data_IF_636969372770
#
_entry.id   IF_636969372770
#
_cell.length_a   1.000
_cell.length_b   1.000
_cell.length_c   1.000
_cell.angle_alpha   90.00
_cell.angle_beta   90.00
_cell.angle_gamma   90.00
#
_symmetry.space_group_name_H-M   'P 1'
#
loop_
_entity.id
_entity.type
_entity.pdbx_description
1 polymer ?
#
# COMPACT_ATOMS: atom_id res chain seq x y z
N UNK A 1 -21.02 18.89 7.19
CA UNK A 1 -21.45 17.55 7.35
C UNK A 1 -22.82 17.07 6.52
N UNK A 2 -21.83 16.62 5.26
CA UNK A 2 -22.78 15.93 4.30
C UNK A 2 -23.16 14.66 4.77
N UNK A 3 -24.18 14.40 4.64
CA UNK A 3 -24.76 12.77 5.02
C UNK A 3 -23.65 11.83 4.19
N UNK A 4 -22.58 11.41 4.37
CA UNK A 4 -21.92 10.06 3.38
C UNK A 4 -23.06 9.07 4.33
N UNK A 5 -24.30 8.89 3.67
CA UNK A 5 -25.03 7.72 3.61
C UNK A 5 -25.53 6.73 2.31
N UNK A 6 -25.01 5.79 2.21
CA UNK A 6 -25.47 5.13 0.82
C UNK A 6 -23.96 4.94 -0.52
N UNK A 7 -22.94 5.36 -0.35
CA UNK A 7 -21.94 5.16 -1.37
C UNK A 7 -20.86 4.21 -0.52
N UNK A 8 -21.18 2.95 -0.90
CA UNK A 8 -20.11 1.90 -0.72
C UNK A 8 -19.28 1.38 -1.39
N UNK A 9 -19.22 1.72 -2.97
CA UNK A 9 -18.04 1.80 -4.02
C UNK A 9 -18.52 2.51 -5.16
N UNK A 10 -17.51 2.95 -6.38
CA UNK A 10 -17.79 3.92 -7.52
C UNK A 10 -18.84 2.46 -8.34
N UNK A 11 -17.77 1.03 -8.00
CA UNK A 11 -18.31 0.07 -9.08
C UNK A 11 -19.77 -0.61 -8.52
N UNK A 12 -19.77 -0.32 -7.40
CA UNK A 12 -21.55 -1.04 -7.21
C UNK A 12 -22.72 0.01 -7.17
N UNK A 13 -22.32 1.38 -7.44
CA UNK A 13 -23.01 2.48 -7.41
C UNK A 13 -22.97 2.76 -9.13
N UNK A 14 -22.18 2.35 -9.83
CA UNK A 14 -22.42 1.75 -11.47
C UNK A 14 -23.21 0.98 -11.23
N UNK A 15 -23.23 -0.10 -11.36
CA UNK A 15 -23.93 -1.28 -11.16
C UNK A 15 -25.20 -1.50 -10.88
N UNK A 16 -25.33 -0.94 -9.91
CA UNK A 16 -26.94 -0.13 -9.36
C UNK A 16 -27.97 0.52 -10.24
N UNK A 17 -27.20 1.91 -10.75
CA UNK A 17 -27.87 2.74 -11.51
C UNK A 17 -27.84 2.53 -13.14
N UNK A 18 -27.16 2.05 -13.83
CA UNK A 18 -27.14 1.71 -15.08
C UNK A 18 -27.50 0.74 -15.40
N UNK A 19 -28.04 0.88 -16.75
CA UNK A 19 -28.44 -0.08 -17.99
C UNK A 19 -27.38 -0.90 -17.81
N UNK A 20 -27.22 -2.30 -18.78
CA UNK A 20 -26.60 -3.14 -18.95
C UNK A 20 -25.60 -3.00 -20.08
N UNK A 21 -25.84 -2.27 -20.98
CA UNK A 21 -25.04 -1.36 -22.12
C UNK A 21 -24.55 -0.48 -21.92
N UNK A 22 -25.16 0.54 -21.21
CA UNK A 22 -24.71 2.04 -20.39
C UNK A 22 -23.49 1.77 -19.59
N UNK A 23 -23.71 1.03 -18.68
CA UNK A 23 -22.91 -0.08 -17.41
C UNK A 23 -21.37 -0.52 -18.23
N UNK A 24 -21.49 -1.44 -19.54
CA UNK A 24 -20.41 -1.73 -19.88
C UNK A 24 -19.71 -1.08 -20.73
N UNK A 25 -20.33 0.28 -21.38
CA UNK A 25 -19.68 1.56 -22.24
C UNK A 25 -18.67 2.09 -21.24
N UNK A 26 -19.35 2.49 -20.08
CA UNK A 26 -18.39 3.28 -18.76
C UNK A 26 -17.79 2.66 -18.19
N UNK A 27 -18.14 1.52 -18.12
CA UNK A 27 -16.77 0.57 -17.32
C UNK A 27 -15.58 0.66 -18.43
N UNK A 28 -15.98 0.61 -19.42
CA UNK A 28 -14.58 0.49 -20.60
C UNK A 28 -13.67 1.95 -20.67
N UNK A 29 -15.27 3.10 -20.45
CA UNK A 29 -14.25 4.25 -20.42
C UNK A 29 -13.39 4.39 -19.39
N UNK A 30 -13.51 4.26 -17.92
CA UNK A 30 -13.30 4.46 -16.80
C UNK A 30 -12.04 3.61 -16.11
N UNK A 31 -12.52 2.39 -16.61
CA UNK A 31 -11.24 1.29 -16.52
C UNK A 31 -10.60 0.34 -17.38
N UNK A 32 -11.04 0.92 -18.58
CA UNK A 32 -10.15 0.02 -19.56
C UNK A 32 -10.74 -0.85 -20.11
N UNK A 33 -10.03 -2.02 -20.37
CA UNK A 33 -10.58 -2.98 -20.79
C UNK A 33 -11.15 -4.02 -19.82
N UNK A 34 -12.19 -4.98 -20.52
CA UNK A 34 -12.79 -5.80 -19.02
C UNK A 34 -12.05 -7.03 -18.23
N UNK A 35 -11.66 -6.45 -17.20
CA UNK A 35 -10.47 -7.77 -16.60
C UNK A 35 -11.57 -8.80 -15.89
N UNK A 36 -10.86 -9.81 -16.18
CA UNK A 36 -11.46 -10.95 -15.75
C UNK A 36 -11.29 -11.42 -14.17
N UNK A 37 -12.28 -12.21 -13.96
CA UNK A 37 -11.92 -12.24 -12.38
C UNK A 37 -11.13 -13.40 -12.15
N UNK A 38 -10.43 -13.59 -11.33
CA UNK A 38 -9.60 -14.79 -10.76
C UNK A 38 -10.25 -15.49 -9.81
N UNK A 39 -10.39 -16.90 -10.21
CA UNK A 39 -11.34 -17.97 -9.44
C UNK A 39 -9.93 -18.45 -8.13
N UNK A 40 -10.38 -17.81 -7.27
CA UNK A 40 -9.80 -18.10 -5.61
C UNK A 40 -10.13 -19.35 -5.25
N UNK A 41 -8.96 -20.19 -4.51
CA UNK A 41 -9.60 -21.49 -3.87
C UNK A 41 -10.80 -21.22 -2.69
N UNK A 42 -11.69 -21.89 -2.35
CA UNK A 42 -12.67 -21.54 -1.44
C UNK A 42 -12.08 -22.01 -0.16
N UNK A 43 -11.05 -22.28 0.19
CA UNK A 43 -10.54 -22.61 1.20
C UNK A 43 -10.12 -20.88 1.87
N UNK A 44 -9.59 -20.05 0.85
CA UNK A 44 -9.35 -19.27 1.05
C UNK A 44 -9.95 -18.11 1.07
N UNK A 45 -11.05 -18.14 0.14
CA UNK A 45 -12.48 -17.51 0.63
C UNK A 45 -12.93 -17.59 1.98
N UNK A 46 -13.22 -18.74 2.58
CA UNK A 46 -13.73 -19.12 3.41
C UNK A 46 -13.16 -18.18 5.07
N UNK A 47 -11.66 -18.77 4.45
CA UNK A 47 -10.84 -17.92 5.35
C UNK A 47 -10.72 -16.34 5.79
N UNK A 48 -10.75 -16.13 4.31
CA UNK A 48 -10.66 -14.39 4.64
C UNK A 48 -12.41 -14.16 5.02
N UNK A 49 -13.57 -14.69 5.14
CA UNK A 49 -14.91 -14.77 5.50
C UNK A 49 -15.03 -14.79 7.25
N UNK A 50 -14.42 -15.64 7.42
CA UNK A 50 -13.92 -15.89 9.12
C UNK A 50 -13.29 -14.82 9.41
N UNK A 51 -12.22 -14.34 9.06
CA UNK A 51 -11.47 -13.13 9.61
C UNK A 51 -11.48 -12.36 9.22
N UNK A 52 -12.77 -11.95 9.28
CA UNK A 52 -13.52 -10.47 8.32
C UNK A 52 -12.79 -9.69 7.38
N UNK A 53 -12.12 -10.18 6.43
CA UNK A 53 -11.45 -9.40 5.92
C UNK A 53 -12.04 -9.48 3.76
N UNK A 54 -12.18 -8.43 3.30
CA UNK A 54 -12.68 -8.73 1.42
C UNK A 54 -11.74 -9.44 1.08
N UNK A 55 -11.44 -10.12 0.44
CA UNK A 55 -11.01 -11.05 -0.71
C UNK A 55 -11.57 -10.74 -2.48
N UNK A 56 -10.51 -10.52 -3.24
CA UNK A 56 -11.35 -10.21 -4.39
C UNK A 56 -9.84 -10.34 -5.58
N UNK A 57 -9.88 -11.07 -6.27
CA UNK A 57 -9.24 -11.96 -7.63
C UNK A 57 -9.38 -11.29 -8.84
N UNK A 58 -8.47 -10.76 -9.53
CA UNK A 58 -8.23 -10.19 -10.99
C UNK A 58 -7.23 -10.76 -11.64
N UNK A 59 -7.46 -10.89 -12.89
CA UNK A 59 -5.87 -11.63 -13.83
C UNK A 59 -5.90 -10.49 -14.99
N UNK A 60 -4.82 -10.22 -15.34
CA UNK A 60 -3.95 -9.62 -16.56
C UNK A 60 -3.97 -10.91 -17.34
N UNK A 61 -3.87 -10.23 -18.67
CA UNK A 61 -3.16 -11.45 -20.10
C UNK A 61 -2.09 -10.62 -20.68
N UNK A 62 -1.25 -11.22 -21.30
CA UNK A 62 -0.54 -10.58 -22.69
C UNK A 62 -0.63 -11.89 -23.31
N UNK A 63 -0.48 -11.17 -24.48
CA UNK A 63 -0.66 -11.79 -25.73
C UNK A 63 0.60 -13.28 -25.55
N UNK A 64 0.77 -14.14 -26.36
CA UNK A 64 1.49 -15.53 -26.39
C UNK A 64 2.21 -14.78 -27.42
N UNK A 65 3.95 -15.18 -26.81
CA UNK A 65 4.97 -14.97 -27.57
C UNK A 65 5.43 -16.39 -27.85
N UNK A 66 5.88 -16.41 -29.00
CA UNK A 66 6.61 -17.48 -29.60
C UNK A 66 7.90 -18.25 -28.98
N UNK A 67 8.91 -17.14 -28.81
CA UNK A 67 10.07 -17.09 -28.54
C UNK A 67 10.15 -17.08 -26.42
N UNK A 68 9.25 -16.64 -25.94
CA UNK A 68 9.13 -16.48 -24.24
C UNK A 68 7.60 -16.95 -23.78
N UNK A 69 8.19 -17.92 -23.00
CA UNK A 69 7.52 -18.36 -22.22
C UNK A 69 6.40 -17.34 -21.08
N UNK A 70 5.09 -17.79 -20.96
CA UNK A 70 4.70 -16.96 -20.15
C UNK A 70 5.20 -16.53 -18.79
N UNK A 71 5.88 -15.59 -18.03
CA UNK A 71 5.57 -15.12 -16.72
C UNK A 71 4.95 -14.81 -15.86
N UNK A 72 4.04 -15.14 -15.35
CA UNK A 72 3.29 -15.57 -14.76
C UNK A 72 3.65 -15.64 -12.88
N UNK A 73 2.75 -14.12 -12.49
CA UNK A 73 3.03 -13.60 -11.65
C UNK A 73 1.71 -13.57 -10.81
N UNK A 74 1.99 -13.54 -9.07
CA UNK A 74 0.42 -12.81 -8.86
C UNK A 74 0.92 -12.34 -7.33
N UNK A 75 0.29 -11.02 -7.15
CA UNK A 75 0.62 -10.05 -6.38
C UNK A 75 -0.36 -9.89 -5.46
N UNK A 76 -0.15 -9.32 -4.25
CA UNK A 76 -0.95 -9.46 -3.26
C UNK A 76 -0.99 -7.87 -2.71
N UNK A 77 -1.90 -7.32 -2.68
CA UNK A 77 -2.21 -5.86 -1.64
C UNK A 77 -2.62 -6.01 0.00
N UNK A 78 -2.22 -5.68 0.34
CA UNK A 78 -2.98 -5.64 1.77
C UNK A 78 -3.25 -4.25 2.12
N UNK A 79 -4.34 -4.11 2.74
CA UNK A 79 -4.91 -2.81 3.25
C UNK A 79 -5.81 -2.92 4.61
N UNK A 80 -5.26 -2.28 5.23
CA UNK A 80 -5.90 -2.82 6.89
C UNK A 80 -6.13 -1.65 7.92
N UNK A 81 -7.39 -1.28 8.57
CA UNK A 81 -7.07 -0.14 9.99
C UNK A 81 -6.03 -0.96 10.95
N UNK A 82 -5.86 -0.28 12.04
CA UNK A 82 -5.36 -0.32 13.49
C UNK A 82 -6.40 -1.45 14.23
N UNK A 83 -5.65 -1.69 14.73
CA UNK A 83 -6.30 -3.06 15.64
C UNK A 83 -6.37 -2.60 16.80
N UNK A 84 -6.11 -2.03 17.78
CA UNK A 84 -6.15 -1.42 18.86
C UNK A 84 -6.25 0.25 19.04
N UNK A 85 -7.29 0.57 20.26
CA UNK A 85 -6.69 1.88 20.16
C UNK A 85 -5.12 2.95 20.26
N UNK A 86 -5.11 3.89 19.88
CA UNK A 86 -3.93 4.56 19.43
C UNK A 86 -3.42 5.09 20.60
N UNK A 87 -3.89 4.70 22.10
CA UNK A 87 -2.87 5.14 23.58
C UNK A 87 -3.22 3.74 24.41
N UNK A 88 -3.26 2.37 23.89
CA UNK A 88 -2.57 1.53 23.98
C UNK A 88 -0.76 1.51 23.95
N UNK A 89 -0.72 0.32 24.56
CA UNK A 89 1.17 0.25 24.79
C UNK A 89 1.28 -0.04 23.30
N UNK A 90 2.63 0.28 22.93
CA UNK A 90 3.58 0.41 21.34
C UNK A 90 3.64 -0.54 21.11
N UNK A 91 4.16 -1.75 21.63
CA UNK A 91 4.47 -2.76 21.64
C UNK A 91 2.79 -4.01 21.33
N UNK A 92 2.32 -3.90 22.02
CA UNK A 92 0.80 -4.50 22.10
C UNK A 92 0.17 -3.73 20.92
N UNK A 93 0.41 -2.60 20.15
CA UNK A 93 0.16 -2.64 18.89
C UNK A 93 0.52 -2.96 18.03
N UNK A 94 1.97 -3.05 17.89
CA UNK A 94 2.70 -3.33 16.78
C UNK A 94 2.60 -5.15 16.71
N UNK A 95 2.38 -6.10 17.47
CA UNK A 95 1.97 -7.55 18.04
C UNK A 95 0.34 -7.65 17.26
N UNK A 96 -0.37 -6.89 17.82
CA UNK A 96 -1.52 -6.68 17.15
C UNK A 96 -1.45 -6.91 15.13
N UNK A 97 -0.90 -5.20 15.15
CA UNK A 97 -0.50 -5.52 13.59
C UNK A 97 -0.32 -6.50 12.93
N UNK A 98 0.86 -7.06 13.67
CA UNK A 98 1.57 -8.31 13.02
C UNK A 98 0.76 -9.65 13.11
N UNK A 99 0.13 -10.06 13.99
CA UNK A 99 -1.29 -10.78 14.32
C UNK A 99 -2.43 -10.64 13.10
N UNK A 100 -2.66 -9.55 12.58
CA UNK A 100 -3.73 -9.36 11.83
C UNK A 100 -2.99 -9.50 10.31
N UNK A 101 -2.02 -8.61 10.13
CA UNK A 101 -1.39 -9.07 8.57
C UNK A 101 -1.05 -10.48 8.66
N UNK A 102 -0.64 -11.09 9.59
CA UNK A 102 0.15 -12.33 9.31
C UNK A 102 -1.04 -13.82 9.00
N UNK A 103 -2.69 -13.30 9.44
CA UNK A 103 -3.61 -14.23 9.13
C UNK A 103 -4.22 -13.84 7.44
N UNK A 104 -3.97 -12.53 7.26
CA UNK A 104 -4.34 -11.83 5.49
C UNK A 104 -3.12 -12.85 5.05
N UNK A 105 -1.83 -12.53 4.81
CA UNK A 105 -0.83 -13.27 4.24
C UNK A 105 -1.10 -14.50 4.17
N UNK A 106 -1.22 -15.28 5.26
CA UNK A 106 -1.82 -16.63 5.58
C UNK A 106 -2.62 -17.05 3.85
N UNK A 107 -3.94 -16.34 4.15
CA UNK A 107 -4.22 -16.37 2.53
C UNK A 107 -4.18 -15.89 1.61
N UNK A 108 -3.18 -15.01 1.50
CA UNK A 108 -2.25 -14.86 0.04
C UNK A 108 -1.65 -15.43 -0.67
N UNK A 109 -1.16 -16.33 0.55
CA UNK A 109 -0.13 -17.49 0.55
C UNK A 109 -0.94 -18.79 -0.16
N UNK A 110 -2.10 -19.00 0.63
CA UNK A 110 -3.42 -20.17 -0.14
C UNK A 110 -3.39 -19.84 -1.85
N UNK A 111 -4.19 -17.96 -1.76
CA UNK A 111 -4.56 -17.98 -3.32
C UNK A 111 -2.95 -17.75 -4.22
N UNK A 112 -1.58 -18.80 -3.58
CA UNK A 112 -0.71 -18.82 -4.38
C UNK A 112 0.18 -17.33 -4.80
N UNK A 113 0.06 -16.58 -4.07
CA UNK A 113 1.14 -14.91 -3.86
C UNK A 113 2.55 -15.21 -4.26
N UNK A 114 3.15 -14.86 -4.87
CA UNK A 114 4.24 -14.19 -4.94
C UNK A 114 5.00 -13.36 -4.56
N UNK A 115 4.29 -12.41 -4.58
CA UNK A 115 4.96 -10.77 -3.90
C UNK A 115 3.85 -10.09 -2.96
N UNK A 116 4.07 -9.93 -1.87
CA UNK A 116 2.39 -8.97 -0.98
C UNK A 116 3.74 -7.95 -0.45
N UNK A 117 2.39 -6.83 -0.91
CA UNK A 117 2.70 -5.79 -0.19
C UNK A 117 1.89 -5.37 0.43
N UNK A 118 2.17 -4.30 1.62
CA UNK A 118 1.24 -3.58 2.78
C UNK A 118 1.23 -1.91 2.31
N UNK A 119 0.75 -1.70 2.87
CA UNK A 119 0.36 0.03 2.97
C UNK A 119 1.22 0.55 3.78
N UNK A 120 1.54 1.96 3.73
CA UNK A 120 2.66 2.73 4.37
C UNK A 120 2.24 2.62 5.77
N UNK A 121 3.49 2.64 6.31
CA UNK A 121 3.77 2.88 7.93
C UNK A 121 2.84 1.52 8.38
N UNK A 122 2.54 0.65 7.71
CA UNK A 122 1.75 -0.65 7.99
C UNK A 122 1.56 -0.93 9.95
N UNK A 123 2.62 -0.61 10.67
CA UNK A 123 3.08 -1.30 12.11
C UNK A 123 2.26 -0.49 12.95
N UNK A 124 1.77 0.89 12.60
CA UNK A 124 1.81 1.69 13.58
C UNK A 124 0.38 2.99 12.99
N UNK A 125 -0.24 3.22 14.24
CA UNK A 125 -1.09 4.58 13.75
C UNK A 125 -0.34 5.38 12.82
N UNK A 126 -1.10 6.43 12.25
CA UNK A 126 -0.86 7.39 10.98
C UNK A 126 -0.99 8.54 12.15
N UNK A 127 0.16 8.40 12.75
CA UNK A 127 0.54 9.66 14.00
C UNK A 127 1.14 11.32 13.47
N UNK A 128 1.58 11.29 12.28
CA UNK A 128 2.24 12.37 11.91
C UNK A 128 1.39 13.92 11.84
N UNK A 129 0.00 13.20 12.09
CA UNK A 129 -1.07 15.04 12.01
C UNK A 129 -0.54 14.96 13.66
N UNK A 130 -0.56 14.87 14.79
CA UNK A 130 -0.08 15.08 15.95
C UNK A 130 0.85 16.07 16.17
N UNK A 131 1.74 16.24 15.23
CA UNK A 131 3.01 16.39 15.33
C UNK A 131 4.12 16.08 16.69
N UNK A 132 3.76 15.00 17.70
CA UNK A 132 4.03 15.19 18.51
C UNK A 132 5.36 13.47 18.61
N UNK A 133 6.58 14.21 18.91
CA UNK A 133 7.62 12.88 18.94
C UNK A 133 7.39 11.73 19.86
N UNK A 134 6.81 11.91 21.75
CA UNK A 134 6.70 11.05 21.67
C UNK A 134 5.28 10.69 22.08
N UNK A 135 4.76 9.64 22.10
CA UNK A 135 5.73 7.95 21.93
C UNK A 135 5.31 7.65 20.39
N UNK A 136 5.07 8.49 19.54
CA UNK A 136 5.04 8.02 18.52
C UNK A 136 6.59 7.83 17.52
N UNK A 137 7.77 8.09 18.55
CA UNK A 137 8.95 7.50 17.68
C UNK A 137 9.44 6.47 18.21
N UNK A 138 8.68 5.93 19.36
CA UNK A 138 9.02 4.82 19.82
C UNK A 138 8.84 3.52 18.69
N UNK A 139 7.63 3.85 17.56
CA UNK A 139 7.32 2.93 16.80
C UNK A 139 8.65 2.41 15.25
N UNK A 140 9.64 3.32 15.30
CA UNK A 140 10.52 3.47 14.28
C UNK A 140 11.80 2.33 15.12
N UNK A 141 12.12 1.66 13.95
CA UNK A 141 12.80 0.21 14.20
C UNK A 141 13.62 -0.09 13.32
N UNK A 142 14.68 -0.49 13.36
CA UNK A 142 15.84 -0.97 12.14
C UNK A 142 14.97 -1.64 10.99
N UNK A 143 15.90 -0.82 10.07
CA UNK A 143 14.87 -1.82 8.72
C UNK A 143 15.70 -3.27 8.47
N UNK A 144 16.73 -3.90 8.94
CA UNK A 144 17.47 -4.95 8.58
C UNK A 144 16.99 -5.40 9.98
N UNK A 145 17.10 -5.29 11.00
CA UNK A 145 17.29 -6.24 12.21
C UNK A 145 15.77 -5.97 13.32
N UNK A 146 15.32 -5.10 12.58
CA UNK A 146 13.32 -4.49 13.18
C UNK A 146 13.22 -5.87 13.52
N UNK A 147 12.06 -5.96 14.57
CA UNK A 147 10.90 -6.90 14.95
C UNK A 147 10.35 -7.24 13.49
N UNK A 148 9.69 -6.44 13.17
CA UNK A 148 8.61 -6.08 12.10
C UNK A 148 9.72 -6.92 11.04
N UNK A 149 10.69 -6.57 10.88
CA UNK A 149 11.61 -7.19 9.46
C UNK A 149 11.59 -8.80 9.45
N UNK A 150 12.32 -9.07 11.34
CA UNK A 150 12.25 -10.69 11.14
C UNK A 150 10.47 -11.55 10.99
N UNK A 151 9.80 -10.74 11.63
CA UNK A 151 8.45 -11.44 11.11
C UNK A 151 8.05 -11.24 9.54
N UNK A 152 8.76 -10.26 9.03
CA UNK A 152 8.39 -10.42 7.72
C UNK A 152 9.40 -11.38 7.08
N UNK A 153 10.58 -12.10 7.39
CA UNK A 153 11.50 -12.98 7.15
C UNK A 153 10.88 -14.26 7.23
N UNK A 154 10.25 -14.68 8.25
CA UNK A 154 9.94 -15.66 8.67
C UNK A 154 8.43 -15.99 7.89
N UNK A 155 7.79 -15.13 7.42
CA UNK A 155 6.26 -15.35 6.47
C UNK A 155 7.00 -15.32 5.07
N UNK A 156 7.94 -14.96 4.33
CA UNK A 156 8.22 -14.89 3.07
C UNK A 156 9.17 -16.36 3.03
N UNK A 157 9.71 -16.56 4.47
CA UNK A 157 10.43 -18.03 4.01
C UNK A 157 9.13 -18.98 4.29
N UNK A 158 8.48 -18.81 4.94
CA UNK A 158 7.16 -19.78 5.10
C UNK A 158 6.29 -20.16 4.29
N UNK A 159 6.38 -19.23 3.69
CA UNK A 159 5.02 -19.13 2.14
C UNK A 159 5.97 -19.07 0.68
N UNK A 160 7.29 -19.16 0.51
CA UNK A 160 8.17 -18.59 -0.30
C UNK A 160 8.06 -17.63 -1.73
N UNK A 161 7.66 -16.28 -0.56
CA UNK A 161 7.20 -15.16 -1.44
C UNK A 161 7.85 -13.76 -0.97
N UNK A 162 7.92 -13.08 -1.65
CA UNK A 162 8.62 -11.54 -1.44
C UNK A 162 7.97 -10.86 -0.59
N UNK A 163 8.19 -9.92 0.20
CA UNK A 163 7.55 -9.61 1.41
C UNK A 163 8.06 -7.98 1.00
N UNK A 164 7.09 -7.20 0.90
CA UNK A 164 7.60 -5.37 0.92
C UNK A 164 6.52 -4.96 2.16
N UNK A 165 7.96 -4.34 3.47
CA UNK A 165 7.22 -3.65 4.31
C UNK A 165 7.49 -2.19 4.63
N UNK A 166 6.64 -1.54 4.46
CA UNK A 166 6.65 -0.14 4.39
C UNK A 166 6.78 0.36 5.96
N UNK A 167 7.94 0.63 6.89
CA UNK A 167 8.21 1.23 8.32
C UNK A 167 8.29 2.33 8.68
N UNK A 168 8.37 2.48 9.69
CA UNK A 168 9.18 3.92 10.22
C UNK A 168 10.38 3.41 10.41
N UNK A 169 11.72 3.58 9.69
CA UNK A 169 13.35 3.42 10.17
C UNK A 169 13.72 3.90 11.10
N UNK A 170 14.79 3.52 11.91
CA UNK A 170 15.50 4.03 12.93
C UNK A 170 17.00 3.57 12.58
N UNK A 171 17.51 4.88 12.12
CA UNK A 171 19.01 4.40 11.56
C UNK A 171 19.85 4.68 12.72
N UNK A 172 20.80 3.20 12.93
CA UNK A 172 21.21 3.01 14.10
C UNK A 172 22.64 4.12 14.20
N UNK A 173 22.89 4.19 13.59
CA UNK A 173 24.43 5.06 13.59
C UNK A 173 24.01 6.98 13.77
N UNK A 174 23.08 7.08 13.87
CA UNK A 174 22.64 8.37 14.09
C UNK A 174 21.23 8.41 14.67
N UNK A 175 20.81 7.81 14.88
CA UNK A 175 19.16 7.87 15.42
C UNK A 175 18.25 8.60 14.40
N UNK A 176 18.62 9.19 13.39
CA UNK A 176 17.66 9.33 12.14
C UNK A 176 16.77 8.45 11.65
N UNK A 177 15.41 9.30 11.76
CA UNK A 177 14.01 8.42 11.30
C UNK A 177 13.96 8.72 10.07
N UNK A 178 13.66 7.82 9.37
CA UNK A 178 12.87 7.73 7.76
C UNK A 178 11.83 6.83 7.56
N UNK A 179 10.65 6.98 6.50
CA UNK A 179 9.98 6.54 6.13
C UNK A 179 10.58 5.38 4.53
N UNK A 180 10.44 4.19 5.13
CA UNK A 180 11.10 3.61 4.65
C UNK A 180 10.44 1.90 4.19
N UNK A 181 10.30 1.52 2.72
CA UNK A 181 10.20 0.20 2.36
C UNK A 181 11.41 -0.72 2.59
N UNK A 182 10.97 -1.92 2.99
CA UNK A 182 11.82 -2.95 3.16
C UNK A 182 11.61 -4.15 2.22
N UNK A 183 12.44 -4.30 1.88
CA UNK A 183 12.43 -5.75 0.68
C UNK A 183 13.00 -7.06 1.18
N UNK A 184 11.98 -7.64 1.68
CA UNK A 184 12.47 -9.18 1.93
C UNK A 184 12.46 -10.32 0.80
N UNK A 185 13.29 -11.07 0.35
CA UNK A 185 13.28 -12.27 -0.91
C UNK A 185 12.62 -13.34 0.27
N UNK A 186 12.05 -14.06 -1.25
CA UNK A 186 11.30 -15.28 -0.65
C UNK A 186 12.02 -16.19 -0.27
N UNK A 187 13.22 -16.31 0.30
CA UNK A 187 14.35 -16.86 0.72
C UNK A 187 14.52 -16.61 2.19
N UNK A 188 13.60 -15.76 2.52
CA UNK A 188 13.75 -14.71 3.90
C UNK A 188 14.98 -13.70 3.71
N UNK A 189 15.49 -13.73 3.21
CA UNK A 189 17.08 -12.66 3.44
C UNK A 189 16.13 -11.35 3.13
N UNK A 190 16.77 -10.44 3.54
CA UNK A 190 16.92 -8.89 3.03
C UNK A 190 17.24 -8.33 1.72
N UNK A 191 16.85 -8.28 1.11
CA UNK A 191 17.09 -7.67 -0.49
C UNK A 191 17.42 -6.15 0.00
N UNK A 192 16.96 -5.40 0.95
CA UNK A 192 17.81 -4.15 0.97
C UNK A 192 15.95 -3.18 1.22
N UNK A 193 16.51 -2.16 1.18
CA UNK A 193 15.18 -0.94 1.74
C UNK A 193 16.03 0.44 0.25
N UNK A 194 14.27 0.82 0.39
CA UNK A 194 14.23 2.58 -0.16
C UNK A 194 13.76 3.23 0.94
N UNK A 195 14.41 4.40 0.70
CA UNK A 195 13.28 5.27 1.54
C UNK A 195 12.53 6.39 0.50
N UNK A 196 11.42 7.36 1.40
CA UNK A 196 10.67 7.93 0.63
C UNK A 196 10.98 9.71 -0.18
N UNK A 197 11.06 9.29 -1.20
CA UNK A 197 11.87 10.65 -1.91
C UNK A 197 11.30 11.99 -1.50
N UNK A 198 9.79 11.52 -1.91
CA UNK A 198 9.22 12.86 -1.39
C UNK A 198 8.77 12.96 -0.25
N UNK A 199 8.68 14.24 0.40
CA UNK A 199 8.05 14.31 2.15
C UNK A 199 6.99 15.36 1.83
N UNK A 200 5.77 14.73 2.29
CA UNK A 200 4.87 16.08 2.52
C UNK A 200 5.07 17.03 3.60
N UNK A 201 4.44 18.06 2.85
CA UNK A 201 4.01 19.39 4.00
C UNK A 201 2.77 19.97 4.31
N UNK A 202 2.00 19.00 3.72
CA UNK A 202 0.31 19.29 3.78
C UNK A 202 -0.55 18.99 4.68
N UNK A 203 -1.32 20.32 5.40
CA UNK A 203 -2.11 19.54 5.70
C UNK A 203 -1.92 18.60 7.27
N UNK A 204 -2.55 17.69 7.52
CA UNK A 204 -2.47 16.70 8.30
C UNK A 204 -1.56 15.78 8.16
N UNK A 205 -1.23 15.85 7.06
CA UNK A 205 0.30 15.27 6.08
C UNK A 205 2.29 15.87 6.91
N UNK A 206 2.03 16.08 8.05
CA UNK A 206 3.29 16.93 8.70
C UNK A 206 4.60 15.64 8.91
N UNK A 207 4.49 15.07 7.70
CA UNK A 207 5.51 14.08 7.38
C UNK A 207 7.22 14.47 7.72
N UNK A 208 7.22 15.77 7.34
CA UNK A 208 8.68 16.54 7.28
C UNK A 208 9.28 16.98 9.07
N UNK A 209 8.33 17.16 9.47
CA UNK A 209 8.87 16.90 11.04
C UNK A 209 9.40 15.98 11.72
N UNK A 210 9.03 14.63 11.01
CA UNK A 210 9.86 13.61 11.64
C UNK A 210 10.87 12.70 10.58
N UNK A 211 10.69 13.22 9.54
CA UNK A 211 11.79 12.69 8.61
C UNK A 211 12.72 13.43 7.19
N UNK A 212 13.57 13.11 6.84
CA UNK A 212 14.01 13.95 5.28
C UNK A 212 13.74 12.65 3.87
N UNK A 213 13.96 13.97 3.36
CA UNK A 213 13.69 13.08 1.80
C UNK A 213 14.62 11.70 1.90
N UNK A 214 14.29 10.81 1.06
CA UNK A 214 15.40 9.82 1.02
C UNK A 214 16.41 10.05 0.15
N UNK A 215 17.35 8.95 0.63
CA UNK A 215 19.16 9.18 0.35
C UNK A 215 19.31 7.96 -0.65
N UNK A 216 18.18 6.75 -0.80
CA UNK A 216 18.31 5.66 -1.62
C UNK A 216 18.07 6.11 -3.40
N UNK A 217 17.68 6.95 -3.72
CA UNK A 217 18.06 6.96 -5.39
C UNK A 217 16.30 6.11 -5.24
N UNK A 218 16.22 5.85 -6.66
CA UNK A 218 15.31 5.03 -7.10
C UNK A 218 15.53 3.28 -7.25
N UNK A 219 15.51 2.82 -6.07
CA UNK A 219 16.45 1.65 -5.90
C UNK A 219 15.13 0.83 -6.89
N UNK A 220 15.68 -0.57 -7.88
CA UNK A 220 15.09 -1.70 -8.18
C UNK A 220 15.41 -2.65 -8.07
N UNK A 221 14.58 -4.07 -7.20
CA UNK A 221 14.99 -5.12 -6.39
C UNK A 221 14.74 -6.18 -7.41
N UNK A 222 15.80 -7.01 -7.67
CA UNK A 222 15.67 -8.01 -8.49
C UNK A 222 15.39 -9.32 -7.70
N UNK A 223 14.00 -9.77 -8.16
CA UNK A 223 13.28 -11.09 -7.05
C UNK A 223 13.45 -12.10 -8.09
N UNK A 224 13.04 -13.67 -7.87
CA UNK A 224 12.55 -14.79 -8.31
C UNK A 224 11.24 -14.53 -9.00
N UNK A 225 10.77 -13.43 -8.61
CA UNK A 225 9.23 -13.03 -9.44
C UNK A 225 9.18 -11.44 -10.37
N UNK A 226 10.62 -11.02 -10.81
CA UNK A 226 10.38 -10.20 -11.69
C UNK A 226 11.47 -8.66 -10.86
N UNK A 227 11.54 -7.72 -11.66
CA UNK A 227 12.44 -6.19 -10.53
C UNK A 227 10.80 -5.06 -10.39
N UNK A 228 11.00 -5.16 -8.91
CA UNK A 228 10.08 -4.27 -8.27
C UNK A 228 10.45 -3.52 -7.88
N UNK A 229 9.87 -2.06 -7.77
CA UNK A 229 10.36 -1.20 -6.79
C UNK A 229 8.85 -0.36 -6.18
N UNK A 230 9.40 0.61 -5.14
CA UNK A 230 8.71 1.16 -4.41
C UNK A 230 8.49 2.43 -4.47
N UNK A 231 7.55 3.26 -4.62
CA UNK A 231 7.19 4.61 -4.65
C UNK A 231 6.30 4.95 -3.87
N UNK A 232 7.06 5.23 -2.98
CA UNK A 232 5.92 5.39 -1.24
C UNK A 232 4.75 6.84 -0.96
N UNK A 233 3.89 6.52 -1.18
CA UNK A 233 2.95 7.94 -0.67
C UNK A 233 3.04 8.98 -1.75
N UNK A 234 3.71 10.01 -0.95
CA UNK A 234 3.20 11.29 -1.92
C UNK A 234 4.34 11.48 -2.50
N UNK A 235 4.97 10.47 -3.20
CA UNK A 235 5.85 10.23 -4.45
C UNK A 235 4.77 9.83 -5.65
N UNK A 236 3.69 9.64 -4.92
CA UNK A 236 2.59 9.43 -6.39
C UNK A 236 1.94 10.18 -6.95
N UNK A 237 2.50 11.69 -6.70
CA UNK A 237 2.29 12.84 -7.34
C UNK A 237 3.31 13.21 -8.06
N UNK A 238 4.26 13.21 -8.60
CA UNK A 238 5.68 13.13 -9.12
C UNK A 238 6.10 12.12 -9.68
N UNK A 239 5.54 12.65 -11.38
CA UNK A 239 6.00 11.59 -12.71
C UNK A 239 7.04 11.46 -13.09
N UNK A 240 8.26 11.80 -12.47
CA UNK A 240 9.26 12.18 -12.60
C UNK A 240 10.21 10.51 -11.60
N UNK A 241 9.42 10.53 -10.63
CA UNK A 241 9.61 9.39 -9.37
C UNK A 241 9.46 8.26 -9.81
N UNK A 242 8.05 8.01 -10.55
CA UNK A 242 7.70 6.86 -11.16
C UNK A 242 8.61 6.54 -12.46
N UNK A 243 8.95 7.60 -13.39
CA UNK A 243 9.58 7.22 -14.85
C UNK A 243 11.53 7.03 -14.07
N UNK A 244 11.61 7.31 -12.96
CA UNK A 244 13.44 6.96 -12.75
C UNK A 244 13.11 5.41 -12.02
N UNK A 245 12.20 5.14 -11.49
CA UNK A 245 12.10 3.52 -11.21
C UNK A 245 11.88 2.96 -12.50
N UNK A 246 11.18 3.24 -13.14
CA UNK A 246 10.67 2.27 -15.07
C UNK A 246 12.03 2.67 -15.45
N UNK A 247 12.84 3.64 -15.67
CA UNK A 247 14.23 3.82 -16.14
C UNK A 247 15.34 2.90 -15.49
N UNK A 248 15.10 2.40 -14.16
CA UNK A 248 16.02 1.65 -13.74
C UNK A 248 15.34 0.32 -13.74
N UNK A 249 14.49 -0.26 -14.74
CA UNK A 249 13.71 -1.01 -14.89
C UNK A 249 12.85 -2.20 -14.58
N UNK A 250 11.94 -1.15 -13.19
CA UNK A 250 10.89 -1.94 -12.65
C UNK A 250 9.97 -2.39 -13.73
N UNK A 251 9.56 -3.30 -12.89
CA UNK A 251 8.34 -3.82 -14.07
C UNK A 251 7.15 -4.17 -13.28
N UNK A 252 7.34 -3.88 -11.61
CA UNK A 252 5.73 -3.72 -11.08
C UNK A 252 6.26 -2.49 -10.25
N UNK A 253 6.09 -1.59 -9.95
CA UNK A 253 5.77 -0.84 -9.00
C UNK A 253 4.70 -0.58 -8.26
N UNK A 254 4.90 -1.07 -6.41
CA UNK A 254 4.16 -0.61 -5.82
C UNK A 254 4.44 0.77 -5.23
N UNK A 255 2.89 0.98 -4.40
CA UNK A 255 2.33 2.24 -3.72
C UNK A 255 1.87 2.31 -2.63
N UNK A 256 2.35 1.91 -1.85
CA UNK A 256 2.29 2.00 -0.57
C UNK A 256 1.72 3.43 0.12
N UNK A 257 0.20 3.84 0.46
CA UNK A 257 0.37 5.25 0.86
C UNK A 257 -1.02 5.05 2.08
N UNK A 258 -0.71 5.77 2.79
CA UNK A 258 -1.56 6.51 3.48
C UNK A 258 -2.23 8.14 3.20
N UNK A 259 -3.48 8.60 2.97
CA UNK A 259 -4.11 9.50 2.63
C UNK A 259 -5.38 9.79 2.26
N UNK A 260 -6.11 10.52 2.66
CA UNK A 260 -7.53 11.02 3.25
C UNK A 260 -7.65 12.09 2.77
N UNK A 261 -9.31 12.19 2.59
CA UNK A 261 -9.83 13.55 2.19
C UNK A 261 -10.88 13.91 0.90
N UNK A 262 -11.14 14.77 0.46
CA UNK A 262 -12.06 14.71 -0.86
C UNK A 262 -10.88 15.57 -1.52
N UNK A 263 -9.94 16.09 -1.56
CA UNK A 263 -8.65 16.67 -2.28
C UNK A 263 -8.03 15.75 -2.61
N UNK A 264 -7.59 14.82 -2.03
CA UNK A 264 -6.51 13.62 -2.61
C UNK A 264 -7.59 12.14 -3.20
N UNK A 265 -8.92 12.28 -2.95
CA UNK A 265 -9.79 10.88 -3.33
C UNK A 265 -9.85 11.11 -5.04
N UNK A 266 -9.82 12.52 -5.51
CA UNK A 266 -10.20 12.25 -6.79
C UNK A 266 -8.70 12.00 -7.69
N UNK A 267 -7.81 12.88 -7.20
CA UNK A 267 -6.23 11.90 -7.77
C UNK A 267 -6.13 10.47 -7.76
N UNK A 268 -6.65 9.88 -6.68
CA UNK A 268 -6.22 8.45 -6.59
C UNK A 268 -6.78 7.49 -7.92
N UNK A 269 -7.88 7.06 -8.57
CA UNK A 269 -7.91 6.63 -9.68
C UNK A 269 -6.86 7.12 -10.88
N UNK A 270 -6.05 8.38 -10.80
CA UNK A 270 -5.06 9.10 -11.81
C UNK A 270 -4.02 8.56 -11.98
N UNK A 271 -3.68 9.03 -10.90
CA UNK A 271 -1.22 9.47 -10.58
C UNK A 271 -1.15 7.85 -11.16
N UNK A 272 -1.53 6.77 -9.76
CA UNK A 272 -0.50 5.63 -10.28
C UNK A 272 -1.14 5.18 -11.53
N UNK A 273 -2.72 5.11 -12.00
CA UNK A 273 -2.57 4.49 -13.42
C UNK A 273 -2.16 5.29 -14.71
N UNK A 274 -2.17 6.75 -14.51
CA UNK A 274 -1.09 7.08 -15.37
C UNK A 274 -0.18 7.18 -15.37
N UNK A 275 0.96 6.74 -13.93
CA UNK A 275 2.41 6.12 -14.23
C UNK A 275 2.51 4.74 -14.99
N UNK A 276 1.36 3.65 -14.86
CA UNK A 276 1.58 2.38 -15.41
C UNK A 276 1.25 2.70 -17.13
N UNK A 277 0.56 3.50 -17.12
CA UNK A 277 0.47 3.92 -18.85
C UNK A 277 1.81 5.09 -19.32
N UNK A 278 2.30 6.00 -18.91
CA UNK A 278 3.21 6.35 -19.10
C UNK A 278 4.81 5.43 -19.42
N UNK A 279 4.99 4.63 -18.50
CA UNK A 279 6.07 3.93 -18.20
C UNK A 279 6.01 2.65 -18.34
N UNK A 280 4.80 2.19 -19.23
CA UNK A 280 4.64 0.52 -19.67
C UNK A 280 4.90 -0.44 -18.79
N UNK A 281 4.71 -0.45 -17.32
CA UNK A 281 4.61 -1.46 -16.06
C UNK A 281 3.52 -1.35 -15.35
N UNK A 282 3.72 -2.45 -14.45
CA UNK A 282 2.30 -2.65 -13.84
C UNK A 282 2.87 -1.91 -12.49
N UNK A 283 1.55 -0.81 -12.22
CA UNK A 283 1.70 -0.41 -10.48
C UNK A 283 0.55 -1.11 -9.74
N UNK A 284 1.09 -0.49 -8.31
CA UNK A 284 -0.50 -1.37 -7.51
C UNK A 284 -0.34 -0.12 -6.30
N UNK A 285 -1.21 0.09 -6.72
CA UNK A 285 -1.70 1.22 -5.49
C UNK A 285 -2.53 0.84 -4.55
N UNK A 286 -2.11 1.15 -3.21
CA UNK A 286 -2.12 0.77 -1.79
C UNK A 286 -2.26 1.78 -0.81
N UNK A 287 -3.89 2.36 -0.13
CA UNK A 287 -4.19 2.77 0.69
C UNK A 287 -4.54 2.31 2.10
N UNK A 288 -4.21 2.81 2.87
CA UNK A 288 -4.49 2.70 4.43
C UNK A 288 -6.33 2.76 4.80
N UNK A 289 -6.84 1.85 5.40
CA UNK A 289 -8.47 2.01 5.70
C UNK A 289 -8.79 2.29 7.13
N UNK A 290 -9.92 2.90 7.14
CA UNK A 290 -10.65 2.84 8.49
C UNK A 290 -10.30 4.42 9.08
N UNK A 291 -10.90 4.77 10.56
CA UNK A 291 -10.78 5.49 11.28
C UNK A 291 -9.77 5.43 12.02
N UNK A 292 -9.02 6.32 12.78
CA UNK A 292 -8.05 6.78 14.02
C UNK A 292 -8.10 8.09 14.55
N UNK A 293 -8.27 7.48 16.17
CA UNK A 293 -8.72 8.56 16.87
C UNK A 293 -7.54 8.87 17.90
N UNK A 294 -7.02 10.01 17.98
CA UNK A 294 -6.21 10.41 18.62
C UNK A 294 -5.95 11.09 20.11
N UNK A 295 -4.97 10.85 21.20
CA UNK A 295 -6.14 11.52 22.45
C UNK A 295 -5.43 12.87 22.54
N UNK A 296 -4.73 13.67 22.36
CA UNK A 296 -3.97 15.10 22.19
C UNK A 296 -4.88 15.71 21.15
N UNK A 297 -5.77 16.64 20.72
CA UNK A 297 -6.10 17.57 19.89
C UNK A 297 -4.76 17.87 19.14
N UNK A 298 -5.30 18.19 17.72
CA UNK A 298 -3.96 18.79 16.95
C UNK A 298 -4.86 19.59 16.00
N UNK A 299 -4.36 20.09 14.91
CA UNK A 299 -5.12 21.26 14.41
C UNK A 299 -4.21 20.82 12.42
N UNK A 300 -5.15 21.14 11.35
CA UNK A 300 -4.56 20.84 9.92
C UNK A 300 -4.12 21.72 9.26
N UNK A 301 -4.27 22.97 10.27
CA UNK A 301 -3.47 24.40 9.16
C UNK A 301 -4.47 24.91 8.46
N UNK A 302 -6.05 24.57 8.10
CA UNK A 302 -6.84 24.90 7.39
C UNK A 302 -7.51 25.98 8.00
N UNK A 303 -7.47 26.50 9.07
CA UNK A 303 -7.87 27.78 9.98
C UNK A 303 -9.13 27.09 10.67
N UNK A 304 -9.52 26.24 11.19
CA UNK A 304 -10.41 25.68 11.86
C UNK A 304 -9.86 25.89 13.31
N UNK A 305 -10.33 25.38 14.73
CA UNK A 305 -10.25 25.09 15.70
C UNK A 305 -9.77 23.62 15.98
N UNK A 306 -8.89 23.17 16.45
CA UNK A 306 -8.52 22.01 16.85
C UNK A 306 -9.87 20.71 16.47
N UNK A 307 -9.96 20.17 15.39
CA UNK A 307 -11.00 19.20 15.21
C UNK A 307 -10.44 17.93 16.17
N UNK A 308 -11.75 16.93 16.86
CA UNK A 308 -11.72 16.00 17.49
C UNK A 308 -10.84 14.99 16.84
N UNK A 309 -9.12 15.16 17.35
CA UNK A 309 -8.65 13.89 17.21
C UNK A 309 -8.69 12.62 15.66
N UNK A 310 -9.35 13.02 14.67
CA UNK A 310 -9.59 11.85 13.83
C UNK A 310 -8.86 11.80 12.33
N UNK A 311 -8.30 10.57 12.06
CA UNK A 311 -8.10 11.25 10.52
C UNK A 311 -8.88 9.91 9.88
N UNK A 312 -9.74 9.75 8.71
CA UNK A 312 -10.34 9.05 8.04
C UNK A 312 -9.55 8.37 6.77
N UNK A 313 -9.50 7.53 6.36
CA UNK A 313 -9.02 6.75 4.99
C UNK A 313 -9.84 5.57 4.58
N UNK A 314 -10.02 6.24 2.87
CA UNK A 314 -11.25 5.48 2.70
C UNK A 314 -11.01 4.80 1.16
N UNK A 315 -9.56 5.52 0.61
CA UNK A 315 -9.56 4.95 -0.40
C UNK A 315 -9.23 3.67 -0.95
N UNK A 316 -9.68 2.77 -1.94
CA UNK A 316 -9.54 1.12 -2.44
C UNK A 316 -8.39 1.16 -3.14
N UNK A 317 -7.80 0.18 -2.34
CA UNK A 317 -6.45 -0.48 -3.30
C UNK A 317 -6.89 -0.78 -4.56
N UNK A 318 -5.97 -0.61 -5.40
CA UNK A 318 -5.69 -1.01 -7.00
C UNK A 318 -4.88 -1.55 -7.79
N UNK A 319 -4.78 -2.39 -8.86
CA UNK A 319 -3.96 -2.36 -9.68
C UNK A 319 -3.93 -1.81 -11.02
N UNK A 320 -2.87 -1.11 -11.68
CA UNK A 320 -3.13 -1.10 -12.99
C UNK A 320 -2.09 -1.70 -13.95
N UNK A 321 -2.21 -1.52 -15.20
CA UNK A 321 -1.43 -1.51 -15.76
C UNK A 321 -1.75 -0.99 -17.30
N UNK A 322 -0.83 -0.53 -18.16
CA UNK A 322 -1.32 -0.05 -19.46
C UNK A 322 -1.03 -1.60 -20.80
N UNK A 323 -2.26 -1.78 -21.29
CA UNK A 323 -2.11 -2.75 -22.34
C UNK A 323 -1.53 -2.45 -23.59
N UNK A 324 -0.39 -2.12 -23.76
CA UNK A 324 0.45 -2.61 -25.41
C UNK A 324 1.40 -3.37 -25.68
N UNK A 325 0.80 -4.89 -25.92
CA UNK A 325 1.74 -5.20 -26.40
C UNK A 325 1.15 -6.54 -27.52
#
# INVERSE_FOLDING_TARGET
>A
MSACGDFESLEESLQRHLPAADLAEVKRILFGKEIKTLALPECAVEAASQRDFELKGYKFEAALEQLRPPRRIRVGLVQHRVVLPTDAPILDQINAMHSRVGEIVEVAAKCGVNIVCFQETWTMPFAFCTREKEPWTEFAESAEEGNTTRFCQELAKKYNMVVVSPILEREELNNTLWNTAVVVSNSGNVLGKSRKNHIPRIGDFNESTYYMEGDTGHTVFQTAFGKIAVNICYGRHHPLNWFMYSMNGAEIIFNPSATVGALSEPMWPIEARNAAIANHCFTCAINRVGTEHFKNEFTSGDGKKGERCIIYFSLGSYLSIHFKL
#
